data_IF_260638262714
#
_entry.id   IF_260638262714
#
_cell.length_a   1.000
_cell.length_b   1.000
_cell.length_c   1.000
_cell.angle_alpha   90.00
_cell.angle_beta   90.00
_cell.angle_gamma   90.00
#
_symmetry.space_group_name_H-M   'P 1'
#
loop_
_entity.id
_entity.type
_entity.pdbx_description
1 polymer ?
#
# COMPACT_ATOMS: atom_id res chain seq x y z
N UNK A 1 5.44 -3.06 -4.63
CA UNK A 1 5.11 -2.42 -3.68
C UNK A 1 5.63 -1.05 -3.09
N UNK A 2 6.87 -1.02 -2.58
CA UNK A 2 7.93 -0.11 -2.09
C UNK A 2 7.76 1.29 -3.49
N UNK A 3 8.16 0.44 -4.48
CA UNK A 3 7.97 1.59 -5.28
C UNK A 3 6.42 2.06 -5.80
N UNK A 4 6.06 1.20 -5.85
CA UNK A 4 4.82 1.70 -6.52
C UNK A 4 3.49 2.71 -5.26
N UNK A 5 4.29 2.92 -4.63
CA UNK A 5 3.76 3.65 -3.26
C UNK A 5 4.42 4.94 -3.65
N UNK A 6 5.89 4.94 -3.79
CA UNK A 6 6.65 6.00 -4.15
C UNK A 6 5.32 6.77 -5.48
N UNK A 7 5.33 5.83 -6.64
CA UNK A 7 4.67 6.40 -7.79
C UNK A 7 3.53 6.91 -7.38
N UNK A 8 2.54 6.52 -6.37
CA UNK A 8 1.20 6.88 -6.36
C UNK A 8 1.52 8.17 -5.44
N UNK A 9 2.64 8.15 -4.45
CA UNK A 9 2.53 9.01 -3.78
C UNK A 9 3.11 11.26 -4.69
N UNK A 10 3.99 10.54 -5.36
CA UNK A 10 4.13 11.59 -6.43
C UNK A 10 3.09 12.17 -7.10
N UNK A 11 2.45 11.17 -7.71
CA UNK A 11 1.28 11.33 -8.56
C UNK A 11 0.43 11.98 -7.68
N UNK A 12 0.05 11.91 -6.57
CA UNK A 12 -0.34 12.41 -5.49
C UNK A 12 -0.32 13.56 -5.39
N UNK A 13 1.21 14.15 -5.06
CA UNK A 13 1.44 15.48 -5.18
C UNK A 13 2.83 15.34 -3.56
N UNK A 14 3.38 14.14 -3.38
CA UNK A 14 4.35 14.00 -2.74
C UNK A 14 4.05 14.34 -1.15
N UNK A 15 2.72 13.45 -0.70
CA UNK A 15 2.67 13.61 0.36
C UNK A 15 3.09 12.79 1.40
N UNK A 16 3.39 11.43 0.95
CA UNK A 16 4.35 10.10 1.63
C UNK A 16 6.26 10.83 1.84
N UNK A 17 6.62 10.63 2.83
CA UNK A 17 7.93 10.60 2.63
C UNK A 17 8.48 9.25 2.73
N UNK A 18 9.90 8.47 3.00
CA UNK A 18 10.09 7.66 2.58
C UNK A 18 9.75 6.80 3.97
N UNK A 19 9.90 7.38 5.67
CA UNK A 19 9.49 6.64 6.39
C UNK A 19 7.90 5.97 6.06
N UNK A 20 7.32 7.06 6.07
CA UNK A 20 5.88 6.66 5.70
C UNK A 20 5.42 5.78 4.89
N UNK A 21 6.01 5.67 3.69
CA UNK A 21 6.34 4.51 2.59
C UNK A 21 6.95 3.29 3.17
N UNK A 22 8.15 3.05 4.12
CA UNK A 22 8.28 2.01 4.65
C UNK A 22 7.61 1.19 5.50
N UNK A 23 6.95 1.89 6.28
CA UNK A 23 5.79 1.84 7.39
C UNK A 23 4.57 1.04 6.65
N UNK A 24 4.25 1.42 5.61
CA UNK A 24 2.75 1.23 5.02
C UNK A 24 3.36 -0.40 4.26
N UNK A 25 4.57 -0.40 3.71
CA UNK A 25 5.10 -1.44 3.00
C UNK A 25 5.02 -2.62 4.42
N UNK A 26 5.54 -2.27 5.58
CA UNK A 26 5.60 -3.32 6.52
C UNK A 26 4.16 -3.45 6.77
N UNK A 27 3.47 -3.16 7.25
CA UNK A 27 1.91 -3.39 7.65
C UNK A 27 1.16 -4.38 6.50
N UNK A 28 1.28 -3.85 5.14
CA UNK A 28 0.65 -4.80 4.61
C UNK A 28 1.43 -6.04 4.19
N UNK A 29 2.35 -6.23 4.28
CA UNK A 29 3.73 -7.55 4.46
C UNK A 29 3.05 -8.13 5.37
N UNK A 30 2.79 -7.75 7.11
CA UNK A 30 2.56 -8.08 7.94
C UNK A 30 1.02 -8.76 7.93
N UNK A 31 0.16 -7.87 7.46
CA UNK A 31 -1.39 -7.99 6.99
C UNK A 31 -1.22 -9.39 6.09
N UNK A 32 -0.44 -9.29 5.11
CA UNK A 32 -0.61 -10.75 4.14
C UNK A 32 -0.04 -11.70 5.47
N UNK A 33 0.93 -11.57 6.19
CA UNK A 33 1.13 -13.04 6.53
C UNK A 33 0.19 -13.46 7.66
N UNK A 34 -0.52 -12.21 8.64
CA UNK A 34 -1.52 -12.44 9.07
C UNK A 34 -2.69 -13.33 9.05
N UNK A 35 -3.16 -12.49 7.73
CA UNK A 35 -4.11 -13.38 6.87
C UNK A 35 -4.02 -14.85 5.89
N UNK A 36 -2.72 -14.96 5.88
CA UNK A 36 -2.37 -16.21 4.97
C UNK A 36 -1.02 -17.16 5.14
N UNK A 37 -0.84 -17.20 7.06
CA UNK A 37 0.06 -17.80 7.38
C UNK A 37 0.73 -19.24 6.53
N UNK A 38 0.16 -19.44 6.13
CA UNK A 38 0.46 -21.37 5.41
C UNK A 38 0.65 -20.68 3.81
N UNK A 39 -0.34 -19.72 2.98
CA UNK A 39 -0.06 -19.47 1.56
C UNK A 39 0.28 -17.92 1.06
N UNK A 40 1.72 -17.83 0.79
CA UNK A 40 2.37 -16.37 0.14
C UNK A 40 2.18 -16.13 -0.99
N UNK A 41 1.31 -16.61 -1.71
CA UNK A 41 0.50 -16.63 -2.89
C UNK A 41 -0.77 -15.76 -2.84
N UNK A 42 -0.39 -14.32 -3.20
CA UNK A 42 -1.42 -13.08 -3.63
C UNK A 42 -1.43 -12.80 -4.90
N UNK A 43 -2.82 -12.70 -5.16
CA UNK A 43 -2.80 -12.06 -6.49
C UNK A 43 -2.76 -10.75 -6.78
N UNK A 44 -2.88 -10.03 -7.82
CA UNK A 44 -1.94 -8.20 -7.45
C UNK A 44 -3.27 -7.31 -7.58
N UNK A 45 -4.66 -8.11 -7.48
CA UNK A 45 -5.59 -7.04 -7.56
C UNK A 45 -5.82 -7.40 -5.55
N UNK A 46 -5.95 -8.36 -5.12
CA UNK A 46 -5.73 -8.64 -3.80
C UNK A 46 -4.93 -7.81 -2.97
N UNK A 47 -3.37 -7.48 -3.36
CA UNK A 47 -2.27 -7.26 -2.64
C UNK A 47 -2.70 -5.34 -2.88
N UNK A 48 -3.17 -5.02 -4.05
CA UNK A 48 -3.57 -3.84 -4.25
C UNK A 48 -4.37 -2.96 -3.41
N UNK A 49 -5.93 -4.36 -3.13
CA UNK A 49 -6.77 -3.82 -2.47
C UNK A 49 -6.57 -3.48 -0.76
N UNK A 50 -5.56 -4.69 -0.55
CA UNK A 50 -4.81 -4.37 0.71
C UNK A 50 -3.81 -3.26 0.74
N UNK A 51 -3.49 -2.75 0.11
CA UNK A 51 -2.80 -1.24 -0.04
C UNK A 51 -3.73 -0.07 0.43
N UNK A 52 -4.82 -0.02 -0.82
CA UNK A 52 -5.77 0.84 -0.44
C UNK A 52 -6.43 1.34 0.40
N UNK A 53 -6.99 0.01 1.03
CA UNK A 53 -6.97 -0.27 2.25
C UNK A 53 -6.25 0.53 4.03
N UNK A 54 -4.92 -0.27 3.49
CA UNK A 54 -4.10 0.31 4.88
C UNK A 54 -3.59 1.93 4.20
N UNK A 55 -3.82 2.53 3.17
CA UNK A 55 -3.53 4.35 2.78
C UNK A 55 -4.80 4.66 3.47
N UNK A 56 -6.01 4.21 3.43
CA UNK A 56 -6.87 4.79 3.72
C UNK A 56 -7.48 5.03 5.35
N UNK A 57 -6.71 3.93 6.08
CA UNK A 57 -6.37 3.64 7.72
C UNK A 57 -5.64 4.67 7.98
N UNK A 58 -4.62 4.72 7.57
CA UNK A 58 -3.51 5.46 8.19
C UNK A 58 -3.57 7.36 7.26
N UNK A 59 -4.75 7.66 6.90
CA UNK A 59 -4.95 8.76 6.41
C UNK A 59 -4.60 9.16 4.97
N UNK A 60 -4.15 8.48 4.19
CA UNK A 60 -3.27 8.59 3.08
C UNK A 60 -4.20 8.73 1.68
N UNK A 61 -5.53 9.31 1.81
CA UNK A 61 -6.96 8.66 1.16
C UNK A 61 -6.64 9.40 -0.22
N UNK A 62 -6.00 10.65 -0.96
CA UNK A 62 -5.56 11.02 -1.99
C UNK A 62 -4.53 10.12 -2.40
N UNK A 63 -3.57 9.35 -1.70
CA UNK A 63 -2.56 8.73 -2.70
C UNK A 63 -3.72 7.10 -2.80
N UNK A 64 -4.22 6.58 -1.96
CA UNK A 64 -5.42 5.81 -1.89
C UNK A 64 -6.04 5.63 -3.32
N UNK A 65 -6.82 7.09 -3.76
CA UNK A 65 -7.10 7.32 -4.88
C UNK A 65 -6.55 7.04 -5.95
N UNK A 66 -5.10 8.04 -5.86
CA UNK A 66 -4.02 7.68 -6.98
C UNK A 66 -3.59 6.41 -7.33
N UNK A 67 -3.53 5.32 -5.96
CA UNK A 67 -3.56 3.99 -6.92
C UNK A 67 -4.41 3.08 -7.28
N UNK A 68 -5.48 3.20 -7.01
CA UNK A 68 -6.72 3.00 -7.75
C UNK A 68 -6.67 2.70 -9.37
N UNK A 69 -6.17 3.89 -9.70
CA UNK A 69 -6.05 4.19 -11.12
C UNK A 69 -4.14 3.91 -11.95
N UNK A 70 -3.32 3.47 -11.50
CA UNK A 70 -2.36 2.89 -10.98
C UNK A 70 -2.00 1.12 -11.28
#
# INVERSE_FOLDING_TARGET
LYYSLIKASDSAGGYMNDSDIKQITSSVIESIRKERPNNNIITSNELRRMIELKLEEEGFTKIAEAYTYY
#
